data_IF_412375589794
#
_entry.id   IF_412375589794
#
_cell.length_a   1.000
_cell.length_b   1.000
_cell.length_c   1.000
_cell.angle_alpha   90.00
_cell.angle_beta   90.00
_cell.angle_gamma   90.00
#
_symmetry.space_group_name_H-M   'P 1'
#
loop_
_entity.id
_entity.type
_entity.pdbx_description
1 polymer ?
#
# COMPACT_ATOMS: atom_id res chain seq x y z
N UNK A 1 37.67 -12.46 25.31
CA UNK A 1 37.50 -13.56 25.18
C UNK A 1 37.72 -13.81 23.81
N UNK A 2 38.47 -14.47 23.07
CA UNK A 2 38.66 -15.04 22.05
C UNK A 2 37.72 -16.24 21.32
N UNK A 3 37.65 -16.22 19.62
CA UNK A 3 37.05 -17.00 19.21
C UNK A 3 38.05 -18.14 18.13
N UNK A 4 38.09 -18.70 18.16
CA UNK A 4 39.08 -19.44 16.91
C UNK A 4 38.10 -20.31 16.28
N UNK A 5 38.42 -20.28 15.00
CA UNK A 5 37.08 -20.88 14.16
C UNK A 5 37.79 -21.60 12.95
N UNK A 6 37.68 -23.09 12.84
CA UNK A 6 38.41 -23.57 11.73
C UNK A 6 36.70 -23.62 10.83
N UNK A 7 36.36 -22.51 10.32
CA UNK A 7 35.59 -22.84 9.45
C UNK A 7 35.42 -21.56 8.59
N UNK A 8 36.10 -22.00 7.12
CA UNK A 8 35.53 -21.01 6.46
C UNK A 8 34.89 -19.19 6.67
N UNK A 9 35.63 -18.56 7.04
CA UNK A 9 34.88 -17.20 6.46
C UNK A 9 34.92 -17.00 5.29
N UNK A 10 33.96 -17.07 4.23
CA UNK A 10 33.42 -16.56 2.92
C UNK A 10 33.52 -15.11 3.62
N UNK A 11 34.91 -14.34 2.71
CA UNK A 11 34.91 -13.08 2.67
C UNK A 11 33.84 -12.73 2.21
N UNK A 12 32.97 -11.45 2.79
CA UNK A 12 32.42 -11.14 1.60
C UNK A 12 32.60 -10.56 0.36
N UNK A 13 32.58 -11.27 -0.71
CA UNK A 13 33.41 -11.02 -1.85
C UNK A 13 32.69 -9.72 -2.45
N UNK A 14 33.12 -8.21 -2.69
CA UNK A 14 32.41 -7.46 -3.15
C UNK A 14 32.34 -7.79 -4.69
N UNK A 15 32.86 -8.43 -5.30
CA UNK A 15 32.75 -9.21 -6.91
C UNK A 15 31.17 -10.25 -6.73
N UNK A 16 30.54 -10.43 -5.95
CA UNK A 16 29.65 -11.17 -5.94
C UNK A 16 28.63 -11.02 -5.26
N UNK A 17 27.03 -10.87 -5.84
CA UNK A 17 25.84 -10.71 -5.24
C UNK A 17 25.57 -11.48 -4.24
N UNK A 18 25.40 -10.78 -2.91
CA UNK A 18 24.74 -11.23 -1.52
C UNK A 18 23.59 -12.14 -1.24
N UNK A 19 23.90 -13.47 -1.14
CA UNK A 19 22.52 -13.99 -1.24
C UNK A 19 22.08 -13.70 0.63
N UNK A 20 20.40 -13.65 0.76
CA UNK A 20 19.69 -14.30 1.96
C UNK A 20 19.25 -15.53 1.92
N UNK A 21 19.56 -16.92 2.42
CA UNK A 21 18.42 -17.88 2.20
C UNK A 21 17.17 -17.64 2.78
N UNK A 22 16.59 -16.50 3.42
CA UNK A 22 15.47 -16.29 4.11
C UNK A 22 14.56 -15.87 2.74
N UNK A 23 14.92 -14.94 2.20
CA UNK A 23 14.52 -13.71 1.06
C UNK A 23 14.80 -14.54 -0.18
N UNK A 24 15.42 -15.65 -0.91
CA UNK A 24 15.91 -15.99 -1.41
C UNK A 24 16.44 -15.19 -2.59
N UNK A 25 17.55 -15.57 -3.10
CA UNK A 25 18.36 -14.89 -4.22
C UNK A 25 19.20 -13.46 -3.90
N UNK A 26 20.00 -13.08 -5.20
CA UNK A 26 21.24 -11.54 -5.02
C UNK A 26 20.12 -10.31 -4.87
N UNK A 27 21.25 -9.56 -4.11
CA UNK A 27 20.65 -8.57 -4.15
C UNK A 27 22.15 -7.03 -5.06
N UNK A 28 21.63 -6.12 -5.16
CA UNK A 28 22.30 -4.76 -5.91
C UNK A 28 22.83 -4.18 -4.66
N UNK A 29 23.89 -3.33 -5.16
CA UNK A 29 24.67 -2.71 -4.10
C UNK A 29 25.61 -3.30 -2.92
N UNK A 30 25.05 -2.60 -1.92
CA UNK A 30 25.99 -3.05 -1.03
C UNK A 30 24.97 -3.17 0.76
N UNK A 31 25.55 -4.17 1.59
CA UNK A 31 24.72 -4.35 2.67
C UNK A 31 24.88 -3.65 4.28
N UNK A 32 24.31 -2.91 4.67
CA UNK A 32 24.65 -2.58 5.95
C UNK A 32 24.32 -3.38 7.26
N UNK A 33 25.01 -3.39 8.14
CA UNK A 33 24.01 -4.41 9.26
C UNK A 33 24.49 -3.04 10.24
N UNK A 34 23.12 -3.10 11.39
CA UNK A 34 22.70 -2.62 12.25
C UNK A 34 22.47 -3.31 13.29
N UNK A 35 22.87 -3.25 14.62
CA UNK A 35 22.69 -3.48 15.78
C UNK A 35 21.81 -2.74 17.05
N UNK A 36 20.80 -3.08 16.67
CA UNK A 36 19.60 -2.61 17.81
C UNK A 36 19.03 -3.22 19.18
N UNK A 37 19.99 -3.60 19.97
CA UNK A 37 19.52 -3.86 21.54
C UNK A 37 18.94 -4.98 21.19
N UNK A 38 19.93 -6.44 20.71
CA UNK A 38 19.82 -7.94 20.94
C UNK A 38 19.47 -7.99 19.39
N UNK A 39 19.27 -6.97 18.62
CA UNK A 39 18.64 -7.65 16.53
C UNK A 39 19.67 -6.99 16.04
N UNK A 40 20.05 -7.71 15.33
CA UNK A 40 20.75 -7.43 14.19
C UNK A 40 20.04 -6.88 13.20
N UNK A 41 19.77 -6.62 12.41
CA UNK A 41 19.33 -5.47 11.42
C UNK A 41 19.85 -5.46 10.10
N UNK A 42 19.71 -5.85 8.85
CA UNK A 42 20.17 -6.16 7.59
C UNK A 42 19.35 -5.30 6.78
N UNK A 43 20.71 -4.41 5.89
CA UNK A 43 19.75 -3.32 5.17
C UNK A 43 20.39 -3.58 4.00
N UNK A 44 19.91 -3.56 2.99
CA UNK A 44 20.03 -3.08 1.46
C UNK A 44 20.31 -1.98 1.16
N UNK A 45 21.80 -1.41 0.71
CA UNK A 45 22.17 0.17 0.66
C UNK A 45 22.31 -0.16 -0.83
N UNK A 46 21.37 0.38 -1.28
CA UNK A 46 20.78 0.18 -3.06
C UNK A 46 20.46 1.88 -3.79
N UNK A 47 20.82 1.83 -4.87
CA UNK A 47 20.62 3.19 -5.45
C UNK A 47 18.93 3.15 -6.05
N UNK A 48 18.18 3.97 -5.81
CA UNK A 48 16.93 4.39 -6.16
C UNK A 48 16.45 3.40 -7.36
N UNK A 49 16.87 3.40 -8.62
CA UNK A 49 17.10 2.73 -10.19
C UNK A 49 17.07 1.11 -9.48
N UNK A 50 18.31 0.86 -9.12
CA UNK A 50 18.52 -0.59 -8.70
C UNK A 50 17.49 -1.31 -7.62
N UNK A 51 16.70 -0.66 -7.05
CA UNK A 51 15.97 -0.84 -5.86
C UNK A 51 14.05 -0.55 -6.67
N UNK A 52 13.94 0.41 -7.84
CA UNK A 52 12.89 -0.18 -8.30
C UNK A 52 12.88 -1.09 -9.80
N UNK A 53 14.15 -1.69 -9.82
CA UNK A 53 13.94 -2.71 -10.59
C UNK A 53 13.75 -3.99 -9.63
N UNK A 54 14.29 -3.99 -8.51
CA UNK A 54 13.62 -5.30 -7.48
C UNK A 54 11.82 -4.82 -7.24
N UNK A 55 11.35 -3.41 -7.33
CA UNK A 55 9.65 -3.75 -6.82
C UNK A 55 9.29 -3.74 -7.63
N UNK A 56 9.91 -3.18 -9.45
CA UNK A 56 8.71 -3.17 -10.54
C UNK A 56 7.83 -4.71 -10.31
N UNK A 57 8.44 -5.80 -10.67
CA UNK A 57 8.22 -6.93 -10.86
C UNK A 57 7.10 -7.34 -9.97
N UNK A 58 7.44 -7.00 -8.84
CA UNK A 58 6.27 -7.31 -7.58
C UNK A 58 5.12 -6.70 -7.56
N UNK A 59 4.84 -5.09 -7.61
CA UNK A 59 4.21 -4.12 -7.79
C UNK A 59 3.15 -4.08 -8.81
N UNK A 60 3.63 -4.54 -10.00
CA UNK A 60 2.75 -4.40 -11.48
C UNK A 60 3.39 -5.90 -12.47
N UNK A 61 2.36 -6.15 -12.72
CA UNK A 61 2.64 -7.39 -13.81
C UNK A 61 3.38 -6.83 -14.62
N UNK A 62 4.44 -7.48 -15.25
CA UNK A 62 5.85 -7.44 -15.96
C UNK A 62 5.01 -7.32 -17.81
N UNK A 63 4.03 -7.59 -18.14
CA UNK A 63 3.69 -8.22 -19.19
C UNK A 63 2.63 -6.31 -19.31
N UNK A 64 2.50 -5.74 -18.98
CA UNK A 64 1.72 -4.34 -18.99
C UNK A 64 2.14 -3.29 -20.18
N UNK A 65 1.16 -2.71 -20.49
CA UNK A 65 1.97 -1.71 -21.36
C UNK A 65 2.92 -0.74 -21.32
N UNK A 66 4.34 -1.00 -21.97
CA UNK A 66 5.39 -0.24 -21.49
C UNK A 66 5.24 1.03 -21.15
N UNK A 67 4.18 2.12 -21.44
CA UNK A 67 3.92 3.40 -20.55
C UNK A 67 3.65 3.33 -19.38
N UNK A 68 2.95 1.63 -18.59
CA UNK A 68 2.42 1.50 -17.55
C UNK A 68 3.38 1.16 -16.74
N UNK A 69 4.01 0.51 -17.07
CA UNK A 69 5.55 -0.04 -16.51
C UNK A 69 6.78 1.25 -15.93
N UNK A 70 6.82 2.99 -16.61
CA UNK A 70 7.04 3.86 -16.98
C UNK A 70 6.81 4.89 -16.01
N UNK A 71 5.02 4.61 -15.79
CA UNK A 71 4.71 5.49 -14.48
C UNK A 71 4.58 4.69 -13.33
N UNK A 72 4.83 3.01 -13.11
CA UNK A 72 5.03 2.49 -12.04
C UNK A 72 6.52 2.96 -11.56
N UNK A 73 7.57 2.73 -12.63
CA UNK A 73 8.86 3.40 -12.26
C UNK A 73 9.04 4.83 -11.75
N UNK A 74 8.65 5.86 -12.08
CA UNK A 74 8.38 6.97 -11.47
C UNK A 74 7.71 7.17 -10.12
N UNK A 75 6.23 6.33 -9.85
CA UNK A 75 5.56 6.37 -8.47
C UNK A 75 7.07 5.85 -8.06
N UNK A 76 7.12 4.01 -8.03
CA UNK A 76 7.76 3.39 -6.82
C UNK A 76 9.29 4.26 -6.54
N UNK A 77 9.96 5.01 -7.52
CA UNK A 77 11.29 5.98 -7.18
C UNK A 77 10.82 7.19 -6.37
N UNK A 78 9.93 7.78 -7.15
CA UNK A 78 9.43 8.99 -5.80
C UNK A 78 8.94 8.47 -4.58
N UNK A 79 8.37 7.27 -4.57
CA UNK A 79 7.91 7.13 -3.01
C UNK A 79 9.28 6.70 -2.37
N UNK A 80 10.41 5.71 -3.35
CA UNK A 80 11.02 5.29 -2.10
C UNK A 80 12.22 6.94 -1.92
N UNK A 81 12.37 7.78 -2.52
CA UNK A 81 13.00 8.83 -2.26
C UNK A 81 12.41 9.46 -1.53
N UNK A 82 10.72 9.76 -1.32
CA UNK A 82 10.49 10.39 0.01
C UNK A 82 10.38 9.94 0.97
N UNK A 83 10.64 8.75 0.67
CA UNK A 83 10.16 7.86 2.11
C UNK A 83 11.90 7.76 3.23
N UNK A 84 13.15 8.72 2.42
CA UNK A 84 14.08 8.73 3.63
C UNK A 84 13.31 10.06 4.62
N UNK A 85 13.54 9.31 5.69
CA UNK A 85 13.25 10.04 7.03
C UNK A 85 14.44 10.84 7.67
N UNK A 86 15.23 10.79 7.03
CA UNK A 86 16.52 11.73 7.76
C UNK A 86 16.75 11.06 9.42
N UNK A 87 17.95 10.57 9.61
CA UNK A 87 18.24 10.52 11.08
C UNK A 87 18.01 9.44 11.82
N UNK A 88 16.49 9.46 11.96
CA UNK A 88 15.35 8.76 13.03
C UNK A 88 15.49 7.18 12.66
N UNK A 89 15.80 6.73 11.59
CA UNK A 89 16.06 5.25 11.09
C UNK A 89 16.95 5.36 10.18
N UNK A 90 17.77 4.36 10.23
CA UNK A 90 19.21 3.42 9.40
C UNK A 90 18.38 2.99 8.24
N UNK A 91 17.55 2.95 7.67
CA UNK A 91 16.70 2.69 6.43
C UNK A 91 15.38 3.53 5.65
N UNK A 92 15.36 3.55 4.63
CA UNK A 92 14.53 4.67 4.16
C UNK A 92 13.15 3.64 3.87
N UNK A 93 12.75 2.61 3.65
CA UNK A 93 11.67 1.55 2.99
C UNK A 93 11.77 0.60 3.72
N UNK A 94 10.85 -0.50 4.42
CA UNK A 94 10.81 -1.87 4.05
C UNK A 94 10.77 -2.54 3.04
N UNK A 95 10.26 -3.70 2.90
CA UNK A 95 10.70 -4.97 1.67
C UNK A 95 9.63 -5.73 1.34
N UNK A 96 8.17 -5.10 1.87
CA UNK A 96 7.14 -5.54 2.08
C UNK A 96 5.88 -4.73 1.67
N UNK A 97 4.93 -5.17 2.12
CA UNK A 97 2.95 -4.06 1.50
C UNK A 97 3.33 -2.70 2.98
N UNK A 98 4.04 -2.59 3.88
CA UNK A 98 3.90 -1.74 4.76
C UNK A 98 4.90 -0.73 3.49
N UNK A 99 5.64 -0.43 2.76
CA UNK A 99 6.13 0.28 1.81
C UNK A 99 6.15 -0.72 0.58
N UNK A 100 7.02 -1.04 -0.05
CA UNK A 100 6.59 -1.76 -1.53
C UNK A 100 7.92 -3.07 -1.30
N UNK A 101 7.01 -3.77 -2.20
CA UNK A 101 7.51 -5.15 -2.26
C UNK A 101 9.08 -5.10 -3.02
N UNK A 102 10.05 -5.62 -2.42
CA UNK A 102 10.87 -5.70 -2.98
C UNK A 102 11.93 -7.25 -2.98
N UNK A 103 12.10 -7.76 -4.00
CA UNK A 103 13.00 -8.59 -4.26
C UNK A 103 14.29 -8.59 -4.50
N UNK A 104 15.07 -8.07 -4.33
CA UNK A 104 16.18 -7.83 -5.34
C UNK A 104 16.52 -8.24 -6.77
N UNK A 105 17.88 -8.81 -7.29
CA UNK A 105 17.88 -9.45 -8.59
C UNK A 105 17.03 -10.43 -8.81
N UNK A 106 16.88 -11.12 -8.05
CA UNK A 106 15.94 -12.73 -8.74
C UNK A 106 14.49 -12.01 -9.11
N UNK A 107 14.16 -11.11 -9.19
CA UNK A 107 12.60 -10.68 -9.45
C UNK A 107 12.55 -9.63 -10.80
N UNK A 108 14.14 -9.65 -11.48
CA UNK A 108 14.07 -8.49 -12.42
C UNK A 108 14.24 -9.29 -13.56
N UNK A 109 13.08 -8.42 -14.78
CA UNK A 109 13.12 -9.11 -15.75
C UNK A 109 13.02 -8.28 -16.85
N UNK A 110 13.26 -8.10 -18.19
CA UNK A 110 13.75 -7.37 -18.93
C UNK A 110 12.85 -6.36 -19.37
N UNK A 111 11.39 -6.64 -19.25
CA UNK A 111 10.59 -5.60 -19.70
C UNK A 111 10.54 -4.17 -18.75
N UNK A 112 10.64 -4.81 -17.69
CA UNK A 112 10.68 -3.96 -16.38
C UNK A 112 11.60 -3.10 -16.14
N UNK A 113 12.73 -3.58 -16.45
CA UNK A 113 14.11 -3.04 -16.36
C UNK A 113 14.25 -1.93 -17.38
N UNK A 114 13.80 -2.05 -18.78
CA UNK A 114 13.74 -1.47 -19.27
C UNK A 114 12.75 -0.03 -19.28
N UNK A 115 11.54 -0.36 -18.14
CA UNK A 115 11.21 1.11 -17.89
C UNK A 115 11.86 1.92 -17.05
N UNK A 116 12.34 0.95 -15.85
CA UNK A 116 13.33 1.67 -15.50
C UNK A 116 14.44 2.36 -16.13
N UNK A 117 15.32 1.87 -17.19
CA UNK A 117 16.42 2.15 -17.69
C UNK A 117 16.00 3.69 -18.27
N UNK A 118 14.34 3.60 -18.96
CA UNK A 118 13.78 4.82 -19.75
C UNK A 118 13.15 5.73 -19.06
N UNK A 119 13.26 5.92 -17.91
CA UNK A 119 13.10 7.09 -16.51
C UNK A 119 14.02 7.16 -15.72
N UNK A 120 15.18 6.76 -15.55
CA UNK A 120 16.38 7.08 -15.03
C UNK A 120 16.69 8.11 -13.77
N UNK A 121 16.64 8.17 -13.04
CA UNK A 121 16.63 9.44 -12.19
C UNK A 121 15.84 10.51 -12.06
N UNK A 122 14.73 10.43 -12.48
CA UNK A 122 13.37 11.01 -13.00
C UNK A 122 12.88 10.57 -11.86
N UNK A 123 11.70 11.26 -11.14
CA UNK A 123 10.85 11.64 -10.17
C UNK A 123 9.77 12.73 -10.22
N UNK A 124 8.78 12.20 -9.75
CA UNK A 124 7.40 13.19 -9.44
C UNK A 124 7.47 14.21 -8.31
N UNK A 125 7.08 15.25 -9.26
CA UNK A 125 7.53 16.72 -8.44
C UNK A 125 5.68 17.43 -8.90
N UNK A 126 5.47 18.09 -7.70
CA UNK A 126 4.66 19.06 -7.23
C UNK A 126 5.21 20.29 -6.71
N UNK A 127 5.04 21.63 -7.50
CA UNK A 127 5.55 23.02 -6.93
C UNK A 127 7.12 22.70 -6.88
N UNK A 128 7.61 22.14 -7.29
CA UNK A 128 9.00 21.70 -7.00
C UNK A 128 9.88 21.18 -6.03
N UNK A 129 8.76 20.58 -5.35
CA UNK A 129 9.36 19.19 -4.39
C UNK A 129 8.97 17.82 -5.03
N UNK A 130 9.65 16.71 -4.48
CA UNK A 130 9.15 15.32 -5.03
C UNK A 130 8.23 15.24 -4.24
N UNK A 131 7.23 14.33 -4.79
CA UNK A 131 5.60 13.86 -4.30
C UNK A 131 5.52 12.79 -3.34
N UNK A 132 4.75 12.61 -2.35
CA UNK A 132 4.50 11.32 -1.84
C UNK A 132 3.63 10.35 -2.73
N UNK A 133 4.43 9.32 -3.53
CA UNK A 133 3.65 8.97 -4.70
C UNK A 133 2.79 7.79 -4.35
N UNK A 134 1.84 7.91 -3.65
CA UNK A 134 0.84 6.40 -3.59
C UNK A 134 0.43 5.64 -4.73
N UNK A 135 0.40 4.15 -4.97
CA UNK A 135 -0.07 3.71 -5.78
C UNK A 135 -1.50 2.57 -4.68
N UNK A 136 -2.24 1.67 -5.74
CA UNK A 136 -2.96 0.90 -5.47
C UNK A 136 -3.41 -0.07 -6.48
N UNK A 137 -3.65 -1.36 -6.46
CA UNK A 137 -4.08 -2.57 -7.29
C UNK A 137 -5.37 -2.30 -8.28
N UNK A 138 -6.32 -1.44 -7.61
CA UNK A 138 -7.43 -0.99 -8.24
C UNK A 138 -8.02 -0.39 -7.13
N UNK A 139 -8.58 0.66 -8.05
CA UNK A 139 -9.38 2.02 -7.40
C UNK A 139 -10.73 1.81 -7.06
N UNK A 140 -11.49 1.12 -7.92
CA UNK A 140 -13.01 0.37 -7.87
C UNK A 140 -13.63 1.50 -8.92
N UNK A 141 -12.56 2.49 -9.83
CA UNK A 141 -13.49 3.45 -10.20
C UNK A 141 -13.28 4.95 -9.97
N UNK A 142 -12.52 5.14 -9.33
CA UNK A 142 -12.65 6.56 -8.32
C UNK A 142 -11.71 6.09 -7.71
N UNK A 143 -10.47 7.14 -7.34
CA UNK A 143 -8.84 7.32 -6.24
C UNK A 143 -9.83 7.62 -5.14
N UNK A 144 -8.78 7.71 -4.07
CA UNK A 144 -8.90 7.82 -2.51
C UNK A 144 -7.89 9.81 -2.58
N UNK A 145 -8.65 10.62 -1.98
CA UNK A 145 -7.92 11.32 -1.94
C UNK A 145 -6.90 11.31 -0.03
N UNK A 146 -5.86 11.60 -0.26
CA UNK A 146 -5.08 11.33 1.01
C UNK A 146 -5.39 11.92 2.46
N UNK A 147 -6.10 13.28 2.48
CA UNK A 147 -7.10 13.71 3.47
C UNK A 147 -8.38 12.73 3.68
N UNK A 148 -8.59 11.54 2.86
CA UNK A 148 -10.02 10.25 3.22
C UNK A 148 -8.98 9.44 3.69
N UNK A 149 -8.23 9.43 3.77
CA UNK A 149 -7.44 7.72 3.88
C UNK A 149 -6.88 7.57 5.27
N UNK A 150 -6.73 6.66 6.04
CA UNK A 150 -6.49 6.21 7.81
C UNK A 150 -6.86 6.95 8.66
N UNK A 151 -5.69 7.87 9.28
CA UNK A 151 -5.51 9.29 10.18
C UNK A 151 -6.68 10.75 9.69
N UNK A 152 -6.48 10.39 8.64
CA UNK A 152 -6.92 11.77 8.64
C UNK A 152 -8.89 12.39 8.12
N UNK A 153 -9.08 10.68 8.40
CA UNK A 153 -10.90 10.93 8.73
C UNK A 153 -10.31 11.00 10.44
N UNK A 154 -11.42 12.07 10.43
CA UNK A 154 -11.36 12.64 11.58
C UNK A 154 -13.07 12.94 12.23
N UNK A 155 -13.46 13.29 13.39
CA UNK A 155 -14.34 14.00 13.47
C UNK A 155 -14.74 14.99 12.83
N UNK A 156 -15.91 15.73 12.19
CA UNK A 156 -16.06 16.70 11.84
C UNK A 156 -17.89 16.87 12.30
N UNK A 157 -17.75 17.87 13.52
CA UNK A 157 -19.67 18.02 13.95
C UNK A 157 -19.73 16.77 14.64
N UNK A 158 -21.08 16.39 14.01
CA UNK A 158 -21.34 15.19 14.26
C UNK A 158 -21.51 13.82 13.46
N UNK A 159 -20.51 14.09 12.79
CA UNK A 159 -20.10 13.06 11.59
C UNK A 159 -18.79 12.79 11.54
N UNK A 160 -18.21 11.94 10.56
CA UNK A 160 -16.67 11.84 10.19
C UNK A 160 -16.58 12.71 8.63
N UNK A 161 -15.38 13.22 8.55
CA UNK A 161 -14.85 13.72 7.87
C UNK A 161 -13.39 13.86 7.01
N UNK A 162 -13.14 14.44 6.07
CA UNK A 162 -12.01 14.11 5.91
C UNK A 162 -11.39 15.49 6.25
N UNK A 163 -9.73 15.36 6.22
CA UNK A 163 -8.60 16.29 6.54
C UNK A 163 -8.40 16.76 5.53
N UNK A 164 -7.64 18.14 5.67
CA UNK A 164 -7.15 18.53 4.12
C UNK A 164 -5.81 17.33 3.50
N UNK A 165 -6.51 17.25 1.97
CA UNK A 165 -5.77 16.67 1.29
C UNK A 165 -4.26 17.42 0.61
N UNK A 166 -3.48 16.51 0.07
CA UNK A 166 -2.55 17.15 -0.80
C UNK A 166 -3.00 17.36 -2.23
N UNK A 167 -2.81 18.85 -2.95
CA UNK A 167 -3.57 19.12 -3.90
C UNK A 167 -3.33 17.96 -5.06
N UNK A 168 -2.13 17.48 -5.12
CA UNK A 168 -1.67 16.54 -6.19
C UNK A 168 -2.20 15.22 -5.79
N UNK A 169 -2.73 14.43 -4.66
CA UNK A 169 -3.66 13.36 -4.95
C UNK A 169 -5.26 13.77 -4.46
N UNK A 170 -5.34 14.67 -4.62
CA UNK A 170 -7.05 14.76 -5.45
C UNK A 170 -7.49 13.93 -6.21
N UNK A 171 -8.87 13.03 -5.56
CA UNK A 171 -9.61 12.16 -6.01
C UNK A 171 -10.24 12.46 -7.37
N UNK A 172 -9.63 11.27 -7.99
CA UNK A 172 -10.52 11.40 -9.79
C UNK A 172 -10.60 10.18 -10.37
N UNK A 173 -11.75 10.79 -11.16
CA UNK A 173 -12.40 9.32 -11.82
C UNK A 173 -11.22 8.40 -12.42
N UNK A 174 -11.62 6.63 -12.31
CA UNK A 174 -10.25 6.05 -12.98
C UNK A 174 -10.87 5.02 -14.15
N UNK A 175 -11.25 5.54 -15.31
CA UNK A 175 -12.12 5.00 -16.28
C UNK A 175 -11.13 3.84 -16.74
N UNK A 176 -9.96 3.50 -16.62
CA UNK A 176 -9.10 2.60 -16.42
C UNK A 176 -9.32 1.40 -15.90
N UNK A 177 -9.58 1.31 -14.52
CA UNK A 177 -10.00 1.07 -14.21
C UNK A 177 -11.20 -0.58 -13.94
N UNK A 178 -12.03 0.17 -14.71
CA UNK A 178 -13.55 -0.25 -15.10
C UNK A 178 -13.77 -0.91 -16.28
N UNK A 179 -13.13 -0.11 -17.46
CA UNK A 179 -13.64 0.28 -18.66
C UNK A 179 -12.52 -0.53 -19.41
N UNK A 180 -11.37 -1.04 -18.99
CA UNK A 180 -9.74 -1.94 -19.99
C UNK A 180 -10.47 -3.09 -19.89
N UNK A 181 -10.59 -4.02 -21.17
CA UNK A 181 -11.02 -4.87 -21.51
C UNK A 181 -9.64 -6.32 -21.68
N UNK A 182 -8.33 -5.62 -21.93
CA UNK A 182 -7.30 -6.58 -22.38
C UNK A 182 -6.15 -6.19 -21.78
N UNK A 183 -5.63 -6.72 -20.68
CA UNK A 183 -6.35 -7.88 -19.46
C UNK A 183 -7.88 -7.17 -18.84
N UNK A 184 -9.01 -7.56 -19.00
CA UNK A 184 -9.82 -7.17 -18.11
C UNK A 184 -9.06 -7.33 -16.66
N UNK A 185 -9.63 -6.47 -15.35
CA UNK A 185 -9.09 -5.89 -14.18
C UNK A 185 -9.49 -6.86 -13.15
N UNK A 186 -8.62 -8.07 -12.58
CA UNK A 186 -9.81 -8.97 -11.89
C UNK A 186 -10.25 -9.00 -11.03
N UNK A 187 -9.77 -7.38 -10.28
CA UNK A 187 -10.22 -6.83 -8.90
C UNK A 187 -11.00 -6.06 -9.41
N UNK A 188 -11.27 -5.38 -10.19
CA UNK A 188 -12.27 -4.89 -10.26
C UNK A 188 -13.88 -4.57 -9.90
N UNK A 189 -13.92 -5.87 -9.56
CA UNK A 189 -15.46 -5.81 -8.42
C UNK A 189 -15.25 -7.26 -7.53
N UNK A 190 -15.83 -7.22 -6.27
CA UNK A 190 -16.26 -8.18 -5.67
C UNK A 190 -17.54 -8.58 -4.70
N UNK A 191 -17.71 -9.39 -4.27
CA UNK A 191 -19.19 -9.71 -3.42
C UNK A 191 -18.44 -10.64 -2.01
N UNK A 192 -19.31 -9.81 -1.28
CA UNK A 192 -19.00 -10.64 0.33
C UNK A 192 -20.68 -10.76 0.88
N UNK A 193 -20.80 -11.40 1.42
CA UNK A 193 -22.00 -11.43 2.30
C UNK A 193 -21.70 -11.59 3.57
N UNK A 194 -22.42 -10.64 4.76
CA UNK A 194 -22.51 -11.03 6.04
C UNK A 194 -23.85 -11.13 7.12
N UNK A 195 -23.55 -12.03 7.83
CA UNK A 195 -25.25 -12.29 8.61
C UNK A 195 -25.13 -11.27 9.73
N UNK A 196 -25.81 -10.90 10.42
CA UNK A 196 -26.07 -10.10 11.67
C UNK A 196 -24.80 -9.98 12.93
N UNK A 197 -25.05 -11.56 13.06
CA UNK A 197 -23.26 -11.46 13.82
C UNK A 197 -22.41 -11.45 13.87
N UNK A 198 -21.90 -11.78 12.17
CA UNK A 198 -20.64 -11.08 11.78
C UNK A 198 -20.70 -9.59 11.69
N UNK A 199 -21.42 -8.91 11.50
CA UNK A 199 -21.46 -7.22 11.30
C UNK A 199 -21.50 -7.17 12.79
N UNK A 200 -22.09 -7.47 13.75
CA UNK A 200 -21.82 -7.37 15.51
C UNK A 200 -20.45 -7.50 16.01
N UNK A 201 -20.07 -8.67 15.92
CA UNK A 201 -19.03 -9.07 16.03
C UNK A 201 -17.68 -8.19 15.25
N UNK A 202 -18.10 -7.63 14.21
CA UNK A 202 -17.01 -6.57 13.24
C UNK A 202 -16.88 -5.49 14.01
N UNK A 203 -18.05 -4.75 14.55
CA UNK A 203 -18.43 -3.63 15.11
C UNK A 203 -18.02 -3.82 16.69
N UNK A 204 -17.68 -4.39 17.42
CA UNK A 204 -17.50 -4.91 18.70
C UNK A 204 -15.94 -5.22 18.53
N UNK A 205 -15.24 -5.72 17.31
CA UNK A 205 -13.72 -5.88 17.48
C UNK A 205 -12.68 -4.53 17.14
N UNK A 206 -13.99 -3.57 16.32
CA UNK A 206 -13.75 -2.47 16.66
C UNK A 206 -13.79 -1.58 17.37
N UNK A 207 -14.00 -2.02 18.48
CA UNK A 207 -13.81 -1.29 19.92
C UNK A 207 -15.56 -0.28 19.88
N UNK A 208 -16.49 -0.30 18.87
CA UNK A 208 -18.13 0.03 18.83
C UNK A 208 -18.95 -0.74 20.09
N UNK A 209 -20.22 -0.03 19.93
CA UNK A 209 -20.83 -0.90 21.20
C UNK A 209 -21.57 -2.25 20.75
N UNK A 210 -22.26 -3.28 21.47
CA UNK A 210 -23.19 -4.18 21.14
C UNK A 210 -24.68 -3.52 20.49
N UNK A 211 -24.39 -4.32 19.27
CA UNK A 211 -25.86 -3.43 18.19
C UNK A 211 -26.73 -4.34 18.54
N UNK A 212 -26.71 -5.59 18.93
CA UNK A 212 -27.64 -6.47 18.97
C UNK A 212 -28.13 -6.98 17.73
N UNK A 213 -29.35 -7.11 17.38
CA UNK A 213 -29.46 -7.53 15.72
C UNK A 213 -29.43 -6.83 14.55
N UNK A 214 -28.84 -6.82 13.86
CA UNK A 214 -28.72 -5.83 12.78
C UNK A 214 -30.18 -5.84 12.08
N UNK A 215 -30.14 -3.93 11.73
CA UNK A 215 -31.57 -3.69 11.54
C UNK A 215 -31.24 -2.79 10.29
N UNK A 216 -29.93 -1.93 10.04
CA UNK A 216 -29.42 -1.85 8.86
C UNK A 216 -28.21 -1.13 8.57
N UNK A 217 -27.54 -0.66 7.51
CA UNK A 217 -26.25 -0.44 7.21
C UNK A 217 -26.41 0.68 6.39
N UNK A 218 -25.77 2.12 6.46
CA UNK A 218 -25.86 3.08 5.81
C UNK A 218 -24.24 3.45 5.04
N UNK A 219 -23.87 3.21 4.19
CA UNK A 219 -22.51 3.64 3.42
C UNK A 219 -22.49 4.90 2.36
N UNK A 220 -23.32 5.59 2.89
CA UNK A 220 -23.89 7.03 1.62
C UNK A 220 -22.59 8.12 2.25
N UNK A 221 -21.46 8.11 3.31
CA UNK A 221 -21.20 9.13 3.52
C UNK A 221 -19.54 8.46 2.47
N UNK A 222 -19.41 9.20 1.40
CA UNK A 222 -18.53 8.49 0.47
C UNK A 222 -17.85 9.99 -0.19
N UNK A 223 -16.65 10.27 -0.22
CA UNK A 223 -15.67 11.14 -1.05
C UNK A 223 -15.30 10.24 -2.33
N UNK A 224 -15.69 11.07 -3.26
CA UNK A 224 -16.87 12.34 -4.10
C UNK A 224 -18.17 11.37 -3.29
N UNK A 225 -19.01 12.10 -3.24
CA UNK A 225 -19.71 11.88 -2.49
C UNK A 225 -21.19 11.19 -4.22
N UNK A 226 -21.47 9.58 -3.44
CA UNK A 226 -21.97 8.63 -4.44
C UNK A 226 -21.50 7.78 -5.89
N UNK A 227 -19.91 8.20 -5.81
CA UNK A 227 -18.95 7.97 -6.48
C UNK A 227 -17.90 7.25 -6.12
N UNK A 228 -17.44 7.32 -4.67
CA UNK A 228 -16.13 7.31 -4.53
C UNK A 228 -16.18 6.48 -3.74
N UNK A 229 -15.11 6.60 -2.64
CA UNK A 229 -15.06 5.59 -1.38
C UNK A 229 -15.82 5.80 -0.33
N UNK A 230 -16.48 5.00 0.58
CA UNK A 230 -16.95 4.96 1.94
C UNK A 230 -15.76 5.49 2.48
N UNK A 231 -16.03 6.64 3.55
CA UNK A 231 -15.55 7.20 4.87
C UNK A 231 -15.85 7.27 6.04
N UNK A 232 -16.95 7.02 6.13
CA UNK A 232 -17.96 6.38 7.34
C UNK A 232 -18.84 5.44 7.28
N UNK A 233 -19.15 4.22 8.12
CA UNK A 233 -20.45 3.53 7.93
C UNK A 233 -21.28 3.73 9.10
N UNK A 234 -22.31 3.86 8.65
CA UNK A 234 -23.44 3.72 10.02
C UNK A 234 -24.12 2.55 9.98
N UNK A 235 -24.26 2.19 11.63
CA UNK A 235 -24.53 0.76 11.62
C UNK A 235 -26.05 0.66 12.52
N UNK A 236 -27.17 0.45 11.92
CA UNK A 236 -27.74 0.42 12.97
C UNK A 236 -28.48 -1.02 13.74
N UNK A 237 -28.59 -0.84 15.00
CA UNK A 237 -29.11 -2.63 15.29
C UNK A 237 -30.26 -1.81 16.54
N UNK A 238 -30.46 -3.70 16.96
CA UNK A 238 -31.70 -3.18 17.99
C UNK A 238 -31.10 -3.07 19.34
N UNK A 239 -30.54 -2.57 19.46
CA UNK A 239 -30.08 -2.00 21.02
C UNK A 239 -28.71 -1.26 21.22
N UNK A 240 -28.16 -0.76 20.00
CA UNK A 240 -27.35 0.50 19.98
C UNK A 240 -27.33 0.79 18.39
N UNK A 241 -27.14 2.33 18.25
CA UNK A 241 -26.50 2.26 16.89
C UNK A 241 -24.69 2.61 16.49
N UNK A 242 -23.97 2.85 16.13
CA UNK A 242 -22.33 3.19 15.81
C UNK A 242 -22.34 3.72 14.20
N UNK A 243 -21.72 4.68 14.54
CA UNK A 243 -20.72 5.32 13.39
C UNK A 243 -19.32 5.22 13.26
N UNK A 244 -18.90 4.37 12.33
CA UNK A 244 -17.66 3.96 12.82
C UNK A 244 -16.37 4.35 11.08
N UNK A 245 -15.25 4.68 11.31
CA UNK A 245 -14.42 5.19 9.87
C UNK A 245 -14.62 3.48 9.01
N UNK A 246 -15.00 3.46 7.99
CA UNK A 246 -14.93 2.91 7.04
C UNK A 246 -13.46 1.74 6.93
N UNK A 247 -12.62 2.25 7.15
CA UNK A 247 -10.84 1.71 7.39
C UNK A 247 -11.28 0.80 8.07
N UNK A 248 -11.41 1.37 9.22
CA UNK A 248 -11.69 0.60 10.55
C UNK A 248 -12.89 -0.70 10.36
N UNK A 249 -14.14 -0.27 10.21
CA UNK A 249 -14.97 -1.34 9.96
C UNK A 249 -15.30 -2.51 8.94
N UNK A 250 -14.58 -2.12 7.96
CA UNK A 250 -15.23 -2.80 6.59
C UNK A 250 -13.32 -3.45 6.16
N UNK A 251 -12.67 -3.01 6.43
CA UNK A 251 -11.06 -3.70 6.11
C UNK A 251 -10.57 -4.11 7.36
N UNK A 252 -10.26 -3.81 8.75
CA UNK A 252 -9.60 -3.69 9.67
C UNK A 252 -10.29 -5.10 10.62
N UNK A 253 -11.50 -4.82 10.92
CA UNK A 253 -12.54 -5.50 11.13
C UNK A 253 -13.45 -6.72 10.63
N UNK A 254 -14.11 -6.06 9.06
CA UNK A 254 -14.80 -7.42 8.38
C UNK A 254 -13.53 -7.74 7.10
N UNK A 255 -12.24 -7.47 7.16
CA UNK A 255 -11.72 -8.41 5.91
C UNK A 255 -11.98 -7.50 4.99
N UNK A 256 -12.62 -6.43 4.39
CA UNK A 256 -13.19 -6.40 3.12
C UNK A 256 -11.68 -5.79 2.39
N UNK A 257 -11.46 -5.89 1.32
CA UNK A 257 -10.50 -5.89 0.19
C UNK A 257 -10.20 -4.15 0.04
N UNK A 258 -11.02 -3.24 0.28
CA UNK A 258 -11.33 -1.95 0.32
C UNK A 258 -12.17 -1.32 0.38
N UNK A 259 -12.62 0.15 0.99
CA UNK A 259 -13.65 0.82 1.32
C UNK A 259 -14.83 1.14 0.49
N UNK A 260 -14.56 0.92 -0.89
CA UNK A 260 -14.86 1.33 -2.32
C UNK A 260 -15.98 0.12 -2.51
N UNK A 261 -17.42 0.55 -1.66
CA UNK A 261 -18.58 -0.18 -1.57
C UNK A 261 -19.57 0.30 -2.01
N UNK A 262 -20.53 -1.18 -2.18
CA UNK A 262 -21.89 -0.76 -2.05
C UNK A 262 -22.59 -1.46 -1.23
N UNK A 263 -24.26 -1.56 -0.75
CA UNK A 263 -24.98 -2.42 -0.73
C UNK A 263 -25.16 -2.55 -1.61
N UNK A 264 -25.67 -4.21 -1.99
CA UNK A 264 -26.47 -4.74 -3.10
C UNK A 264 -28.21 -4.67 -2.39
N UNK A 265 -28.95 -3.54 -2.93
CA UNK A 265 -30.62 -3.73 -2.40
C UNK A 265 -30.86 -5.34 -2.23
N UNK A 266 -31.62 -5.52 -0.74
CA UNK A 266 -32.11 -6.77 -0.63
C UNK A 266 -33.39 -6.61 -2.00
#
# INVERSE_FOLDING_TARGET
MVRTSRSSRAAIDASQPIRFDQKGGPYRGNLRFSYLGGTLRVINAVSYDDYTRGVLPLEMPTSWHPEALKAQAFAARTYAYTSYKGGSRDYDVTDDQADQCYGGTRVEVPSSSLAVNLTLGKVITYQGASIRAYFASSSGGYTLNDGCWMNNVVRSGGSWGCSAGSAYLAAVPDPGDRLVTAPANPRASWTVTFTSDQIRSGVLRCGGPDIGVLQGVDVSNQVPAGVGHVISVRVFGSAANTDLRADDLLRSCLGLRSTMVRLNPF
#
